data_IF_778815288467
#
_entry.id   IF_778815288467
#
_cell.length_a   1.000
_cell.length_b   1.000
_cell.length_c   1.000
_cell.angle_alpha   90.00
_cell.angle_beta   90.00
_cell.angle_gamma   90.00
#
_symmetry.space_group_name_H-M   'P 1'
#
loop_
_entity.id
_entity.type
_entity.pdbx_description
1 polymer ?
#
# COMPACT_ATOMS: atom_id res chain seq x y z
N UNK A 1 9.75 24.99 10.39
CA UNK A 1 9.80 23.65 10.39
C UNK A 1 9.42 22.93 9.31
N UNK A 2 9.46 22.50 7.91
CA UNK A 2 8.50 22.23 6.82
C UNK A 2 8.03 20.89 7.15
N UNK A 3 6.71 21.11 6.60
CA UNK A 3 5.20 19.80 7.20
C UNK A 3 5.90 19.16 6.24
N UNK A 4 6.69 18.89 5.82
CA UNK A 4 7.12 17.95 4.78
C UNK A 4 8.15 17.03 5.72
N UNK A 5 9.02 17.49 6.47
CA UNK A 5 9.79 17.17 7.15
C UNK A 5 9.00 16.37 8.52
N UNK A 6 8.14 16.51 9.22
CA UNK A 6 7.83 16.25 10.09
C UNK A 6 6.46 15.33 9.75
N UNK A 7 5.92 14.94 8.52
CA UNK A 7 5.06 14.34 8.07
C UNK A 7 6.19 12.75 7.74
N UNK A 8 7.12 12.78 6.94
CA UNK A 8 8.18 11.60 6.55
C UNK A 8 9.46 11.91 6.98
N UNK A 9 9.94 12.94 8.14
CA UNK A 9 11.00 12.12 8.84
C UNK A 9 11.20 11.78 9.66
N UNK A 10 9.83 12.63 11.07
CA UNK A 10 9.79 12.29 11.85
C UNK A 10 9.34 10.62 12.12
N UNK A 11 9.19 10.14 13.33
CA UNK A 11 8.99 8.99 13.48
C UNK A 11 7.72 9.55 14.23
N UNK A 12 6.67 8.63 13.97
CA UNK A 12 5.13 8.88 14.13
C UNK A 12 5.23 7.99 15.45
N UNK A 13 3.96 8.73 16.55
CA UNK A 13 3.80 8.21 17.42
C UNK A 13 2.54 6.80 17.08
N UNK A 14 3.22 5.52 17.59
CA UNK A 14 2.19 4.51 17.39
C UNK A 14 0.89 4.91 17.24
N UNK A 15 0.20 5.41 17.86
CA UNK A 15 -0.88 5.75 18.22
C UNK A 15 -1.98 6.46 16.86
N UNK A 16 -0.89 7.69 16.43
CA UNK A 16 -1.26 8.12 15.38
C UNK A 16 -1.64 7.46 13.86
N UNK A 17 -0.55 6.51 13.84
CA UNK A 17 -0.53 5.33 12.57
C UNK A 17 -1.81 4.40 13.21
N UNK A 18 -2.02 4.35 14.38
CA UNK A 18 -3.16 3.25 14.37
C UNK A 18 -4.36 3.83 13.99
N UNK A 19 -4.59 4.98 14.32
CA UNK A 19 -5.54 6.10 14.18
C UNK A 19 -5.89 6.65 12.28
N UNK A 20 -5.03 6.81 11.55
CA UNK A 20 -4.71 6.70 10.29
C UNK A 20 -5.70 5.68 9.27
N UNK A 21 -4.51 4.14 9.78
CA UNK A 21 -5.30 3.26 9.50
C UNK A 21 -6.09 2.76 9.26
N UNK A 22 -7.40 3.08 11.09
CA UNK A 22 -8.35 2.55 11.46
C UNK A 22 -9.47 3.61 10.23
N UNK A 23 -9.34 5.13 10.28
CA UNK A 23 -10.29 6.01 9.67
C UNK A 23 -10.41 5.41 8.11
N UNK A 24 -8.97 4.30 7.49
CA UNK A 24 -9.20 3.88 6.00
C UNK A 24 -10.59 3.00 6.19
N UNK A 25 -10.81 2.27 6.83
CA UNK A 25 -11.52 1.05 6.85
C UNK A 25 -13.28 1.77 6.45
N UNK A 26 -13.45 2.94 7.30
CA UNK A 26 -14.93 3.86 7.01
C UNK A 26 -14.95 4.43 5.92
N UNK A 27 -13.06 5.37 5.37
CA UNK A 27 -13.15 5.79 4.22
C UNK A 27 -13.71 5.23 3.24
N UNK A 28 -12.96 4.14 3.16
CA UNK A 28 -13.44 2.75 1.81
C UNK A 28 -14.66 2.46 2.11
N UNK A 29 -15.34 2.27 3.19
CA UNK A 29 -17.05 2.08 3.34
C UNK A 29 -17.45 3.49 2.83
N UNK A 30 -17.41 4.42 2.98
CA UNK A 30 -18.02 5.78 2.64
C UNK A 30 -17.80 6.03 0.88
N UNK A 31 -16.45 6.05 -0.17
CA UNK A 31 -15.99 6.17 -0.87
C UNK A 31 -16.73 5.20 -2.07
N UNK A 32 -16.58 3.18 -1.61
CA UNK A 32 -17.00 2.77 -2.40
C UNK A 32 -17.64 2.09 -2.02
N UNK A 33 -18.41 1.87 -1.04
CA UNK A 33 -19.54 1.03 0.24
C UNK A 33 -19.10 -0.32 -0.03
N UNK A 34 -18.01 -1.13 0.32
CA UNK A 34 -17.25 -2.33 -0.65
C UNK A 34 -16.14 -2.67 0.97
N UNK A 35 -16.19 -4.01 1.32
CA UNK A 35 -15.16 -4.03 2.52
C UNK A 35 -13.56 -3.92 1.68
N UNK A 36 -12.63 -3.20 2.29
CA UNK A 36 -11.53 -3.58 2.47
C UNK A 36 -11.39 -5.62 1.94
N UNK A 37 -10.25 -5.31 0.89
CA UNK A 37 -9.96 -7.12 -0.02
C UNK A 37 -9.17 -6.83 -1.15
N UNK A 38 -7.95 -6.52 -0.08
CA UNK A 38 -6.58 -6.71 -1.14
C UNK A 38 -6.46 -8.09 -1.99
N UNK A 39 -6.64 -8.88 -1.10
CA UNK A 39 -6.44 -10.37 -1.58
C UNK A 39 -7.13 -10.59 -2.96
N UNK A 40 -8.16 -10.30 -3.22
CA UNK A 40 -8.75 -10.72 -4.74
C UNK A 40 -8.29 -9.12 -5.44
N UNK A 41 -8.01 -8.04 -5.03
CA UNK A 41 -7.21 -7.34 -5.70
C UNK A 41 -6.52 -7.91 -6.66
N UNK A 42 -5.50 -8.70 -5.84
CA UNK A 42 -4.05 -9.30 -6.53
C UNK A 42 -4.67 -9.90 -7.16
N UNK A 43 -5.46 -10.88 -7.26
CA UNK A 43 -6.02 -12.12 -8.28
C UNK A 43 -6.39 -11.19 -9.93
N UNK A 44 -6.80 -9.91 -9.67
CA UNK A 44 -7.55 -9.34 -10.69
C UNK A 44 -6.05 -8.76 -11.07
N UNK A 45 -4.99 -8.29 -10.20
CA UNK A 45 -4.05 -7.90 -11.37
C UNK A 45 -2.80 -9.09 -11.62
N UNK A 46 -2.96 -10.55 -11.21
CA UNK A 46 -2.46 -11.33 -11.94
C UNK A 46 -3.19 -11.39 -13.18
N UNK A 47 -4.36 -11.43 -13.16
CA UNK A 47 -5.16 -11.78 -14.70
C UNK A 47 -4.84 -11.05 -15.11
N UNK A 48 -4.97 -9.40 -15.27
CA UNK A 48 -3.87 -8.19 -16.10
C UNK A 48 -2.79 -8.55 -16.75
N UNK A 49 -1.79 -9.20 -15.89
CA UNK A 49 -0.65 -9.80 -16.05
C UNK A 49 -0.13 -11.28 -17.13
N UNK A 50 -1.55 -12.27 -16.78
CA UNK A 50 -1.24 -13.14 -17.03
C UNK A 50 -3.02 -13.64 -17.67
N UNK A 51 -3.44 -12.65 -19.18
CA UNK A 51 -4.46 -12.82 -19.65
C UNK A 51 -4.82 -14.16 -20.40
N UNK A 52 -3.80 -15.25 -20.71
CA UNK A 52 -4.26 -16.79 -21.20
C UNK A 52 -3.88 -17.70 -19.96
N UNK A 53 -4.19 -17.04 -18.70
CA UNK A 53 -3.75 -18.37 -17.99
C UNK A 53 -4.64 -19.56 -17.80
N UNK A 54 -4.09 -21.21 -18.02
CA UNK A 54 -5.51 -22.05 -18.00
C UNK A 54 -5.92 -22.55 -16.44
N UNK A 55 -5.62 -21.61 -15.62
CA UNK A 55 -6.07 -21.78 -14.18
C UNK A 55 -7.80 -21.21 -14.28
N UNK A 56 -8.67 -22.30 -13.90
CA UNK A 56 -9.87 -22.06 -14.15
C UNK A 56 -10.72 -20.43 -13.20
N UNK A 57 -10.19 -21.11 -11.87
CA UNK A 57 -9.95 -20.13 -11.01
C UNK A 57 -10.26 -18.49 -11.28
N UNK A 58 -9.04 -18.12 -12.03
CA UNK A 58 -8.73 -16.85 -12.29
C UNK A 58 -9.47 -16.54 -13.58
N UNK A 59 -10.21 -17.39 -14.45
CA UNK A 59 -10.76 -17.21 -15.49
C UNK A 59 -12.59 -17.43 -15.23
N UNK A 60 -12.82 -17.45 -13.76
CA UNK A 60 -13.96 -16.72 -13.38
C UNK A 60 -14.58 -15.45 -13.31
N UNK A 61 -16.12 -15.40 -13.56
CA UNK A 61 -16.99 -13.98 -13.89
C UNK A 61 -15.96 -12.56 -12.64
N UNK A 62 -15.40 -13.47 -11.44
CA UNK A 62 -14.91 -12.84 -10.63
C UNK A 62 -13.93 -11.61 -10.93
N UNK A 63 -13.13 -12.10 -11.64
CA UNK A 63 -12.11 -11.35 -12.12
C UNK A 63 -12.44 -10.49 -13.60
N UNK A 64 -13.63 -10.67 -13.57
CA UNK A 64 -13.88 -10.01 -15.33
C UNK A 64 -14.15 -8.77 -15.58
N UNK A 65 -13.42 -8.16 -14.56
CA UNK A 65 -13.96 -6.54 -14.54
C UNK A 65 -12.42 -6.25 -13.55
N UNK A 66 -11.08 -6.34 -14.83
CA UNK A 66 -9.79 -6.17 -14.69
C UNK A 66 -9.78 -4.72 -13.70
N UNK A 67 -10.23 -4.10 -14.13
CA UNK A 67 -9.90 -2.13 -13.71
C UNK A 67 -11.23 -1.98 -12.90
N UNK A 68 -11.12 -2.48 -11.73
CA UNK A 68 -11.55 -2.57 -10.34
C UNK A 68 -11.60 -1.55 -8.98
N UNK A 69 -11.99 -0.91 -8.36
CA UNK A 69 -10.77 -0.05 -7.79
C UNK A 69 -10.43 -0.50 -6.59
N UNK A 70 -10.29 -1.86 -6.33
CA UNK A 70 -8.79 -2.68 -5.77
C UNK A 70 -7.59 -2.71 -6.33
N UNK A 71 -7.68 -2.67 -7.91
CA UNK A 71 -6.36 -2.08 -8.90
C UNK A 71 -5.88 -1.01 -8.55
N UNK A 72 -6.47 0.19 -8.16
CA UNK A 72 -6.23 1.70 -8.02
C UNK A 72 -6.28 1.86 -6.51
N UNK A 73 -6.81 0.72 -5.60
CA UNK A 73 -6.07 0.67 -4.23
C UNK A 73 -4.32 0.32 -4.20
N UNK A 74 -4.09 -0.59 -4.79
CA UNK A 74 -2.90 -1.73 -4.98
C UNK A 74 -2.02 -0.86 -5.80
N UNK A 75 -2.58 0.04 -6.84
CA UNK A 75 -1.24 0.83 -7.32
C UNK A 75 -0.68 2.26 -6.50
N UNK A 76 -2.43 2.48 -5.91
CA UNK A 76 -2.24 3.41 -4.52
C UNK A 76 -0.95 3.27 -3.55
N UNK A 77 -1.59 2.24 -3.07
CA UNK A 77 -0.19 1.54 -1.59
C UNK A 77 1.33 1.54 -2.70
N UNK A 78 1.46 1.13 -3.32
CA UNK A 78 2.78 0.84 -4.18
C UNK A 78 3.75 2.12 -4.66
N UNK A 79 2.36 3.24 -4.96
CA UNK A 79 3.28 4.55 -5.17
C UNK A 79 3.64 5.00 -3.56
N UNK A 80 2.44 5.37 -3.14
CA UNK A 80 2.49 5.90 -1.55
C UNK A 80 3.47 5.12 -1.10
N UNK A 81 3.62 4.23 -0.90
CA UNK A 81 5.03 3.53 -0.40
C UNK A 81 6.13 3.79 -0.91
N UNK A 82 6.57 3.96 -2.17
CA UNK A 82 7.67 4.20 -2.79
C UNK A 82 8.09 6.15 -2.18
N UNK A 83 7.07 6.43 -2.44
CA UNK A 83 7.20 8.05 -2.21
C UNK A 83 7.15 8.34 -1.06
N UNK A 84 6.80 7.80 0.02
CA UNK A 84 7.07 8.13 1.60
C UNK A 84 8.70 7.10 2.09
N UNK A 85 9.22 6.30 0.74
CA UNK A 85 10.35 5.88 1.28
C UNK A 85 11.63 6.86 0.77
N UNK A 86 10.88 7.56 -0.29
CA UNK A 86 11.92 8.45 -1.09
C UNK A 86 12.15 9.95 -0.48
N UNK A 87 11.06 10.21 0.38
CA UNK A 87 10.82 11.80 0.96
C UNK A 87 11.30 11.23 2.53
N UNK A 88 11.65 10.45 2.90
CA UNK A 88 12.22 9.67 4.10
C UNK A 88 13.69 9.50 3.94
N UNK A 89 14.52 9.80 3.20
CA UNK A 89 15.71 9.78 2.39
C UNK A 89 16.26 8.45 2.57
N UNK A 90 15.35 7.03 2.11
CA UNK A 90 15.54 5.82 2.05
C UNK A 90 16.38 5.71 0.43
N UNK A 91 17.40 4.85 0.69
CA UNK A 91 18.70 4.47 -0.80
C UNK A 91 17.16 3.49 -1.26
N UNK A 92 17.34 3.43 -2.61
CA UNK A 92 17.04 2.56 -3.23
C UNK A 92 16.85 1.30 -3.58
N UNK A 93 18.59 1.15 -2.80
CA UNK A 93 18.73 -0.42 -2.33
C UNK A 93 20.12 0.31 -1.96
N UNK A 94 19.50 -0.81 -0.38
CA UNK A 94 20.44 -0.77 0.44
C UNK A 94 20.80 -2.06 0.66
N UNK A 95 22.20 -2.54 0.64
CA UNK A 95 22.37 -3.38 0.98
C UNK A 95 23.21 -3.98 2.42
N UNK A 96 22.76 -3.03 3.33
CA UNK A 96 22.48 -2.87 4.70
C UNK A 96 21.56 -2.63 5.33
N UNK A 97 21.28 -4.61 5.78
CA UNK A 97 20.31 -4.22 7.28
C UNK A 97 20.56 -3.72 8.03
N UNK A 98 19.48 -3.05 8.37
CA UNK A 98 19.73 -2.08 9.89
C UNK A 98 19.62 -0.50 10.33
N UNK A 99 19.77 -0.22 8.87
CA UNK A 99 19.94 1.28 8.73
C UNK A 99 19.12 1.54 9.21
N UNK A 100 17.52 1.64 9.63
CA UNK A 100 16.85 2.17 10.61
C UNK A 100 17.21 2.15 11.80
N UNK A 101 17.70 0.59 12.52
CA UNK A 101 18.25 1.02 14.00
C UNK A 101 19.03 1.57 14.48
N UNK A 102 20.15 2.04 12.95
CA UNK A 102 20.94 2.71 13.16
C UNK A 102 21.07 4.15 13.81
N UNK A 103 19.73 4.57 12.29
CA UNK A 103 19.63 5.96 12.51
C UNK A 103 18.20 6.29 13.39
N UNK A 104 17.48 5.34 14.46
CA UNK A 104 16.73 5.61 15.49
C UNK A 104 17.51 5.08 16.38
N UNK A 105 17.88 6.47 17.66
CA UNK A 105 18.07 6.03 19.13
C UNK A 105 16.44 5.75 19.43
N UNK A 106 16.61 4.21 19.60
CA UNK A 106 15.93 3.57 20.28
C UNK A 106 16.04 3.52 21.50
N UNK A 107 15.43 3.87 22.37
CA UNK A 107 15.35 3.18 23.80
C UNK A 107 15.62 1.99 24.15
#
# INVERSE_FOLDING_TARGET
MNIVHSLFVELWPWWLGGICIGLLVPLMYYFLNTAMGVSTGYGNFLKLILPKTKLRWLNSDTFKNKFNWRFIFIIGMIIGGFLSARTSGMALTTSLMGLFTDKTNWP
#
